data_IF_040145912058
#
_entry.id   IF_040145912058
#
_cell.length_a   1.000
_cell.length_b   1.000
_cell.length_c   1.000
_cell.angle_alpha   90.00
_cell.angle_beta   90.00
_cell.angle_gamma   90.00
#
_symmetry.space_group_name_H-M   'P 1'
#
loop_
_entity.id
_entity.type
_entity.pdbx_description
1 polymer ?
#
# COMPACT_ATOMS: atom_id res chain seq x y z
N UNK A 1 90.44 8.73 54.20
CA UNK A 1 90.05 8.87 55.28
C UNK A 1 88.83 9.97 54.94
N UNK A 2 87.45 9.47 55.43
CA UNK A 2 86.40 10.48 55.43
C UNK A 2 85.01 9.66 55.02
N UNK A 3 84.19 8.97 55.90
CA UNK A 3 83.09 8.71 56.30
C UNK A 3 81.98 9.55 55.50
N UNK A 4 81.13 9.46 54.69
CA UNK A 4 79.99 9.67 54.30
C UNK A 4 78.24 8.45 54.91
N UNK A 5 77.87 8.96 55.80
CA UNK A 5 76.32 8.33 55.78
C UNK A 5 75.17 8.20 55.17
N UNK A 6 75.28 7.48 54.94
CA UNK A 6 73.89 6.91 54.04
C UNK A 6 72.14 7.69 55.03
N UNK A 7 71.65 7.96 54.17
CA UNK A 7 70.28 8.26 54.40
C UNK A 7 69.41 7.33 53.37
N UNK A 8 68.48 6.82 54.44
CA UNK A 8 67.44 5.77 53.99
C UNK A 8 66.37 7.09 53.86
N UNK A 9 65.56 6.60 52.54
CA UNK A 9 64.59 7.69 52.33
C UNK A 9 63.27 6.17 52.31
N UNK A 10 62.44 6.71 53.30
CA UNK A 10 60.90 6.01 53.05
C UNK A 10 60.21 5.91 52.14
N UNK A 11 59.77 5.40 51.06
CA UNK A 11 59.02 5.98 49.75
C UNK A 11 57.41 5.35 50.45
N UNK A 12 56.58 6.36 50.33
CA UNK A 12 55.50 6.17 51.00
C UNK A 12 54.73 5.73 49.52
N UNK A 13 54.26 4.67 49.22
CA UNK A 13 53.08 3.89 48.08
C UNK A 13 52.21 4.76 47.92
N UNK A 14 51.17 5.55 47.82
CA UNK A 14 50.31 5.83 47.49
C UNK A 14 49.56 5.46 46.47
N UNK A 15 48.80 3.96 46.81
CA UNK A 15 47.53 3.42 46.19
C UNK A 15 46.69 4.79 45.31
N UNK A 16 46.39 4.66 44.39
CA UNK A 16 45.82 5.50 43.64
C UNK A 16 44.29 4.53 43.18
N UNK A 17 42.82 4.66 44.37
CA UNK A 17 42.31 3.27 44.12
C UNK A 17 41.26 4.45 42.95
N UNK A 18 41.51 4.09 41.63
CA UNK A 18 40.26 4.18 40.52
C UNK A 18 38.99 3.90 40.67
N UNK A 19 38.26 5.08 40.77
CA UNK A 19 36.67 4.21 40.88
C UNK A 19 36.22 4.60 39.34
N UNK A 20 36.02 3.51 38.58
CA UNK A 20 35.49 3.68 37.68
C UNK A 20 33.92 3.96 38.02
N UNK A 21 33.59 5.36 37.52
CA UNK A 21 32.05 5.24 37.53
C UNK A 21 31.68 4.51 36.28
N UNK A 22 30.90 3.54 36.18
CA UNK A 22 29.84 2.79 35.19
C UNK A 22 28.73 3.69 34.58
N UNK A 23 28.97 4.53 33.68
CA UNK A 23 27.75 5.88 33.05
C UNK A 23 26.59 4.66 32.91
N UNK A 24 25.54 5.07 32.19
CA UNK A 24 24.03 4.40 32.40
C UNK A 24 24.69 3.69 30.92
N UNK A 25 24.48 2.26 30.97
CA UNK A 25 24.34 1.80 29.69
C UNK A 25 22.84 2.57 28.90
N UNK A 26 23.45 2.50 27.95
CA UNK A 26 22.04 3.07 26.97
C UNK A 26 21.51 1.82 26.58
N UNK A 27 20.71 1.66 26.86
CA UNK A 27 19.87 0.09 26.44
C UNK A 27 19.01 0.63 25.20
N UNK A 28 19.93 0.57 23.84
CA UNK A 28 19.86 0.60 22.38
C UNK A 28 18.55 -0.25 22.18
N UNK A 29 17.13 -0.24 22.51
CA UNK A 29 16.03 -0.79 22.12
C UNK A 29 16.09 -1.60 21.04
N UNK A 30 16.38 -3.05 21.26
CA UNK A 30 16.23 -3.94 19.78
C UNK A 30 15.32 -3.63 19.24
N UNK A 31 15.27 -3.10 17.72
CA UNK A 31 13.82 -3.15 17.43
C UNK A 31 13.20 -4.48 16.63
N UNK A 32 12.24 -4.74 17.61
CA UNK A 32 11.81 -6.11 16.98
C UNK A 32 11.03 -6.32 15.59
N UNK A 33 11.90 -7.36 15.22
CA UNK A 33 12.13 -7.41 13.61
C UNK A 33 10.55 -7.68 13.18
N UNK A 34 10.16 -6.61 11.95
CA UNK A 34 8.65 -7.01 11.39
C UNK A 34 8.25 -8.08 10.57
N UNK A 35 7.35 -8.61 10.74
CA UNK A 35 6.86 -9.52 9.86
C UNK A 35 6.47 -9.40 8.45
N UNK A 36 5.51 -10.45 8.25
CA UNK A 36 4.73 -10.19 7.05
C UNK A 36 3.21 -11.17 6.90
N UNK A 37 2.61 -10.35 6.05
CA UNK A 37 1.09 -10.96 6.08
C UNK A 37 0.84 -11.74 4.80
N UNK A 38 0.69 -12.87 4.23
CA UNK A 38 0.88 -13.53 3.06
C UNK A 38 -0.33 -14.41 2.85
N UNK A 39 -1.06 -14.49 1.39
CA UNK A 39 -2.26 -14.95 2.00
C UNK A 39 -2.83 -15.06 -0.08
N UNK A 40 -4.20 -15.27 0.22
CA UNK A 40 -5.28 -15.45 -1.09
C UNK A 40 -6.25 -14.80 -0.82
N UNK A 41 -6.77 -13.94 -1.54
CA UNK A 41 -7.99 -13.31 -1.52
C UNK A 41 -9.09 -13.80 -2.77
N UNK A 42 -10.20 -14.55 -2.15
CA UNK A 42 -10.64 -15.35 -3.59
C UNK A 42 -12.37 -14.80 -3.87
N UNK A 43 -11.52 -13.53 -4.91
CA UNK A 43 -13.18 -13.11 -5.66
C UNK A 43 -13.85 -13.67 -6.66
N UNK A 44 -13.34 -15.21 -7.43
CA UNK A 44 -13.78 -15.26 -8.11
C UNK A 44 -15.25 -15.76 -8.49
N UNK A 45 -15.92 -16.26 -7.05
CA UNK A 45 -17.29 -15.73 -7.15
C UNK A 45 -18.09 -14.88 -7.47
N UNK A 46 -17.57 -13.50 -7.21
CA UNK A 46 -17.78 -12.10 -7.37
C UNK A 46 -17.36 -11.31 -8.60
N UNK A 47 -16.53 -11.98 -9.14
CA UNK A 47 -16.26 -11.74 -10.58
C UNK A 47 -17.03 -12.54 -12.08
N UNK A 48 -17.55 -13.71 -11.49
CA UNK A 48 -18.65 -14.04 -11.94
C UNK A 48 -19.80 -13.57 -12.50
N UNK A 49 -20.26 -12.19 -13.18
CA UNK A 49 -21.23 -11.85 -13.30
C UNK A 49 -22.13 -12.58 -14.16
N UNK A 50 -23.17 -12.73 -14.34
CA UNK A 50 -23.96 -13.34 -14.79
C UNK A 50 -23.81 -12.78 -16.57
N UNK A 51 -23.16 -13.75 -17.43
CA UNK A 51 -22.92 -13.24 -18.95
C UNK A 51 -24.40 -13.04 -19.39
N UNK A 52 -24.69 -11.82 -19.34
CA UNK A 52 -25.88 -11.43 -20.18
C UNK A 52 -25.89 -12.22 -21.35
N UNK A 53 -27.09 -12.92 -22.25
CA UNK A 53 -26.97 -13.71 -23.19
C UNK A 53 -27.14 -12.54 -24.17
N UNK A 54 -26.20 -12.33 -25.76
CA UNK A 54 -26.42 -11.48 -26.23
C UNK A 54 -28.08 -11.01 -26.76
N UNK A 55 -28.27 -9.80 -26.78
CA UNK A 55 -29.66 -9.68 -27.20
C UNK A 55 -29.44 -9.79 -29.10
N UNK A 56 -30.79 -10.11 -29.82
CA UNK A 56 -30.60 -9.43 -31.15
C UNK A 56 -30.11 -8.39 -31.51
N UNK A 57 -30.36 -7.16 -30.68
CA UNK A 57 -29.58 -6.00 -31.12
C UNK A 57 -28.29 -5.59 -30.63
N UNK A 58 -27.47 -7.03 -30.24
CA UNK A 58 -26.17 -7.17 -30.43
C UNK A 58 -25.32 -7.20 -31.77
N UNK A 59 -26.57 -8.05 -32.47
CA UNK A 59 -25.78 -8.70 -34.00
C UNK A 59 -25.16 -7.18 -35.42
N UNK A 60 -23.74 -7.31 -34.96
CA UNK A 60 -23.49 -6.51 -35.74
C UNK A 60 -22.81 -5.01 -34.78
N UNK A 61 -22.94 -5.48 -33.44
CA UNK A 61 -22.49 -4.71 -32.66
C UNK A 61 -20.87 -4.43 -32.64
N UNK A 62 -19.95 -3.36 -32.23
CA UNK A 62 -18.94 -3.15 -32.50
C UNK A 62 -17.92 -4.29 -30.91
N UNK A 63 -17.21 -4.66 -31.58
CA UNK A 63 -16.37 -5.80 -30.95
C UNK A 63 -16.35 -5.61 -29.26
N UNK A 64 -16.64 -5.97 -28.09
CA UNK A 64 -16.85 -5.85 -26.87
C UNK A 64 -15.57 -5.27 -26.59
N UNK A 65 -15.31 -3.98 -25.67
CA UNK A 65 -13.93 -3.20 -25.40
C UNK A 65 -13.72 -4.05 -24.27
N UNK A 66 -12.54 -3.75 -24.46
CA UNK A 66 -11.87 -4.69 -23.03
C UNK A 66 -12.34 -5.24 -22.30
N UNK A 67 -12.55 -6.19 -21.85
CA UNK A 67 -13.28 -6.49 -20.65
C UNK A 67 -11.91 -6.25 -19.44
N UNK A 68 -12.35 -4.97 -18.37
CA UNK A 68 -11.45 -4.69 -17.18
C UNK A 68 -11.05 -6.33 -16.79
N UNK A 69 -10.05 -6.45 -15.76
CA UNK A 69 -9.11 -7.31 -14.99
C UNK A 69 -10.22 -7.09 -13.93
N UNK A 70 -11.36 -7.72 -13.75
CA UNK A 70 -12.29 -7.83 -12.42
C UNK A 70 -11.20 -9.06 -11.41
N UNK A 71 -10.47 -10.15 -12.01
CA UNK A 71 -10.10 -11.05 -10.94
C UNK A 71 -9.18 -10.17 -9.71
N UNK A 72 -8.51 -8.82 -9.80
CA UNK A 72 -7.89 -8.31 -8.84
C UNK A 72 -8.70 -7.67 -7.65
N UNK A 73 -8.43 -7.99 -5.97
CA UNK A 73 -8.94 -7.34 -5.05
C UNK A 73 -8.15 -6.76 -4.10
N UNK A 74 -8.30 -5.93 -3.22
CA UNK A 74 -7.31 -5.45 -2.61
C UNK A 74 -7.71 -5.96 -0.83
N UNK A 75 -6.36 -6.17 -0.49
CA UNK A 75 -6.51 -6.32 0.96
C UNK A 75 -5.82 -5.81 2.03
N UNK A 76 -5.79 -5.32 2.74
CA UNK A 76 -5.39 -3.93 3.81
C UNK A 76 -5.48 -3.86 5.46
N UNK A 77 -4.98 -3.46 6.01
CA UNK A 77 -5.12 -3.33 7.37
C UNK A 77 -6.44 -2.43 7.29
N UNK A 78 -7.53 -3.06 8.12
CA UNK A 78 -8.39 -2.04 9.20
C UNK A 78 -7.70 -0.69 10.00
N UNK A 79 -6.83 -1.28 10.81
CA UNK A 79 -6.16 -0.10 11.60
C UNK A 79 -4.73 -0.59 11.56
N UNK A 80 -3.95 0.66 11.39
CA UNK A 80 -2.51 0.37 10.82
C UNK A 80 -1.76 0.70 12.52
N UNK A 81 -1.02 -0.20 12.84
CA UNK A 81 0.19 0.13 14.01
C UNK A 81 0.53 1.60 13.61
N UNK A 82 1.31 2.06 14.83
CA UNK A 82 1.38 3.61 14.92
C UNK A 82 2.43 3.79 14.57
N UNK A 83 3.28 3.39 14.27
CA UNK A 83 4.70 3.31 13.98
C UNK A 83 4.96 3.50 12.15
N UNK A 84 3.48 3.39 11.75
CA UNK A 84 3.16 3.67 9.91
C UNK A 84 2.84 4.90 9.36
N UNK A 85 3.36 5.90 10.32
CA UNK A 85 3.13 7.44 10.08
C UNK A 85 4.18 8.06 9.58
N UNK A 86 5.42 7.25 9.53
CA UNK A 86 6.36 8.15 9.28
C UNK A 86 6.26 8.71 8.22
N UNK A 87 6.41 10.24 8.02
CA UNK A 87 6.10 10.93 6.47
C UNK A 87 7.19 10.09 5.31
N UNK A 88 6.13 9.29 4.43
CA UNK A 88 7.38 9.09 3.24
C UNK A 88 7.27 10.07 2.37
N UNK A 89 8.18 9.51 1.49
CA UNK A 89 8.04 11.12 0.26
C UNK A 89 7.23 10.80 -0.78
N UNK A 90 6.22 12.03 -1.16
CA UNK A 90 4.81 11.49 -1.64
C UNK A 90 5.34 10.57 -3.29
N UNK A 91 4.18 9.66 -3.23
CA UNK A 91 4.77 8.62 -4.48
C UNK A 91 4.28 9.25 -5.68
N UNK A 92 4.46 8.43 -6.75
CA UNK A 92 3.93 8.90 -8.05
C UNK A 92 3.18 7.38 -8.51
N UNK A 93 1.66 7.37 -8.88
CA UNK A 93 1.77 6.27 -9.93
C UNK A 93 0.88 6.75 -11.09
N UNK A 94 0.10 5.46 -12.03
CA UNK A 94 -0.07 5.66 -13.09
C UNK A 94 -1.73 4.87 -13.66
N UNK A 95 -2.31 5.35 -14.04
CA UNK A 95 -3.79 4.53 -14.14
C UNK A 95 -3.71 4.88 -15.68
N UNK A 96 -3.61 4.75 -16.95
CA UNK A 96 -3.89 4.33 -18.19
C UNK A 96 -5.18 4.71 -19.06
N UNK A 97 -5.60 5.04 -20.27
CA UNK A 97 -6.48 5.01 -20.71
C UNK A 97 -6.33 3.74 -22.00
N UNK A 98 -6.84 2.70 -21.88
CA UNK A 98 -5.81 1.67 -23.12
C UNK A 98 -7.31 0.66 -23.58
N UNK A 99 -7.24 1.18 -24.49
CA UNK A 99 -8.75 -0.22 -25.30
C UNK A 99 -10.36 0.47 -24.61
N UNK A 100 -9.91 1.86 -24.26
CA UNK A 100 -11.67 2.05 -23.79
C UNK A 100 -11.83 1.80 -22.14
N UNK A 101 -10.82 1.37 -21.76
CA UNK A 101 -10.23 0.67 -19.95
C UNK A 101 -9.65 2.20 -19.22
N UNK A 102 -9.49 1.66 -18.30
CA UNK A 102 -8.63 2.08 -16.79
C UNK A 102 -8.00 1.53 -17.09
N UNK A 103 -6.65 1.43 -16.73
CA UNK A 103 -5.69 0.18 -16.58
C UNK A 103 -4.65 1.11 -15.55
N UNK A 104 -4.62 0.04 -14.48
CA UNK A 104 -4.93 -0.84 -14.05
C UNK A 104 -6.45 -0.13 -13.17
N UNK A 105 -7.44 -1.21 -13.33
CA UNK A 105 -8.84 -0.76 -12.64
C UNK A 105 -9.08 -0.55 -12.00
N UNK A 106 -7.87 -1.07 -10.60
CA UNK A 106 -7.58 -1.16 -9.23
C UNK A 106 -6.55 -0.60 -8.50
N UNK A 107 -6.41 0.89 -8.74
CA UNK A 107 -5.10 1.34 -8.09
C UNK A 107 -4.90 1.57 -6.74
N UNK A 108 -3.92 1.17 -5.56
CA UNK A 108 -4.12 1.46 -4.22
C UNK A 108 -2.94 2.44 -3.92
N UNK A 109 -2.87 3.54 -3.50
CA UNK A 109 -1.89 4.44 -2.96
C UNK A 109 -1.78 4.80 -1.71
N UNK A 110 -1.01 5.33 -1.09
CA UNK A 110 -0.83 6.78 0.07
C UNK A 110 -0.94 7.92 -0.27
N UNK A 111 -1.87 8.43 0.98
CA UNK A 111 -1.58 9.79 0.82
C UNK A 111 -0.63 10.52 0.25
N UNK A 112 -1.63 11.79 -0.27
CA UNK A 112 0.16 12.61 -1.10
C UNK A 112 1.09 12.16 -2.18
N UNK A 113 -0.04 10.94 -3.34
CA UNK A 113 0.87 10.30 -4.15
C UNK A 113 -0.12 11.11 -5.14
N UNK A 114 0.80 11.31 -6.19
CA UNK A 114 0.13 11.85 -7.65
C UNK A 114 -0.11 10.55 -8.78
N UNK A 115 -1.19 10.76 -9.07
CA UNK A 115 -1.65 9.88 -10.08
C UNK A 115 -2.00 10.61 -11.56
N UNK A 116 -0.91 9.95 -12.39
CA UNK A 116 -1.21 10.28 -13.78
C UNK A 116 -2.06 9.48 -14.54
N UNK A 117 -2.88 10.43 -15.40
CA UNK A 117 -3.68 9.15 -16.58
C UNK A 117 -2.97 9.92 -17.49
N UNK A 118 -2.53 8.94 -18.33
CA UNK A 118 -1.90 9.27 -19.70
C UNK A 118 -3.33 8.60 -20.60
N UNK A 119 -3.74 9.18 -21.99
CA UNK A 119 -4.33 8.56 -22.97
C UNK A 119 -3.43 7.71 -24.02
N UNK A 120 -3.83 6.81 -24.10
CA UNK A 120 -2.65 5.69 -24.89
C UNK A 120 -3.77 5.15 -26.15
N UNK A 121 -5.10 5.58 -26.47
CA UNK A 121 -6.20 5.30 -26.84
C UNK A 121 -6.10 6.72 -28.13
N UNK A 122 -6.20 6.01 -29.49
CA UNK A 122 -6.56 7.28 -30.46
C UNK A 122 -7.56 8.44 -30.53
N UNK A 123 -8.61 7.95 -29.28
CA UNK A 123 -9.87 8.71 -29.20
C UNK A 123 -10.12 9.86 -28.18
N UNK A 124 -10.42 10.51 -27.92
CA UNK A 124 -10.63 11.58 -26.29
C UNK A 124 -11.68 10.66 -25.37
N UNK A 125 -10.85 11.40 -24.47
CA UNK A 125 -11.77 10.38 -22.80
C UNK A 125 -11.42 11.19 -21.66
N UNK A 126 -12.28 11.60 -20.99
CA UNK A 126 -12.18 12.36 -20.07
C UNK A 126 -12.01 11.35 -18.86
N UNK A 127 -11.40 12.10 -17.56
CA UNK A 127 -11.17 11.57 -16.41
C UNK A 127 -11.71 12.25 -15.59
N UNK A 128 -13.12 11.91 -14.36
CA UNK A 128 -13.69 12.65 -13.52
C UNK A 128 -14.19 11.86 -12.55
N UNK A 129 -13.78 12.19 -11.03
CA UNK A 129 -14.57 11.79 -9.95
C UNK A 129 -15.67 12.66 -9.24
N UNK A 130 -16.22 11.80 -8.45
CA UNK A 130 -17.64 12.58 -7.81
C UNK A 130 -17.08 12.25 -6.35
N UNK A 131 -16.30 11.36 -6.04
CA UNK A 131 -16.37 10.95 -4.54
C UNK A 131 -15.87 11.96 -3.41
N UNK A 132 -16.39 11.86 -2.54
CA UNK A 132 -15.87 12.93 -0.88
C UNK A 132 -14.47 13.06 -0.98
N UNK A 133 -13.45 11.78 -1.22
CA UNK A 133 -12.33 12.12 -0.82
C UNK A 133 -11.22 12.46 -1.61
N UNK A 134 -11.96 12.34 -3.30
CA UNK A 134 -11.04 13.53 -4.07
C UNK A 134 -12.27 13.69 -4.89
N UNK A 135 -12.78 15.14 -5.28
CA UNK A 135 -13.60 15.10 -6.27
C UNK A 135 -12.62 15.90 -7.50
N UNK A 136 -12.78 15.76 -9.04
CA UNK A 136 -11.98 16.29 -9.83
C UNK A 136 -12.71 16.53 -11.05
N UNK A 137 -12.33 16.65 -11.98
CA UNK A 137 -12.81 16.55 -13.55
C UNK A 137 -11.66 17.40 -14.30
N UNK A 138 -10.86 16.47 -15.14
CA UNK A 138 -9.84 16.52 -15.66
C UNK A 138 -10.01 17.45 -17.34
N UNK A 139 -11.18 17.28 -17.53
CA UNK A 139 -12.34 17.50 -18.97
C UNK A 139 -11.50 16.32 -19.80
N UNK A 140 -11.42 16.57 -21.07
CA UNK A 140 -11.81 15.61 -22.47
C UNK A 140 -10.05 16.24 -22.60
N UNK A 141 -9.29 15.06 -23.24
CA UNK A 141 -7.88 15.05 -23.40
C UNK A 141 -8.22 14.31 -25.04
N UNK A 142 -7.20 14.10 -26.00
CA UNK A 142 -6.53 13.95 -26.94
C UNK A 142 -5.25 12.45 -26.80
N UNK A 143 -5.41 11.36 -27.13
CA UNK A 143 -4.00 10.75 -27.59
C UNK A 143 -2.84 10.87 -27.29
N UNK A 144 -2.44 10.68 -26.67
CA UNK A 144 -0.77 11.15 -26.11
C UNK A 144 -0.75 11.83 -25.17
N UNK A 145 -1.43 12.19 -24.65
CA UNK A 145 -1.54 13.38 -23.13
C UNK A 145 -1.99 12.47 -22.29
N UNK A 146 -1.27 13.60 -21.12
CA UNK A 146 -1.53 13.01 -20.04
C UNK A 146 -1.77 14.16 -18.73
N UNK A 147 -2.59 13.94 -17.88
CA UNK A 147 -2.98 14.82 -16.72
C UNK A 147 -2.57 14.25 -15.53
N UNK A 148 -2.71 14.99 -14.85
CA UNK A 148 -2.14 14.32 -13.33
C UNK A 148 -3.22 14.75 -11.97
N UNK A 149 -3.62 14.14 -10.85
CA UNK A 149 -4.09 14.71 -10.09
C UNK A 149 -3.11 13.90 -8.32
N UNK A 150 -3.51 14.84 -7.40
CA UNK A 150 -2.92 14.32 -6.42
C UNK A 150 -4.12 14.23 -4.96
N UNK A 151 -3.60 12.93 -4.41
CA UNK A 151 -4.79 11.98 -3.55
C UNK A 151 -4.11 12.82 -2.02
N UNK A 152 -4.20 13.58 -1.67
CA UNK A 152 -4.31 13.81 -0.25
C UNK A 152 -5.00 13.49 1.16
N UNK A 153 -6.41 12.73 1.11
CA UNK A 153 -7.25 11.91 1.65
C UNK A 153 -7.22 10.80 1.35
N UNK A 154 -7.69 9.93 2.91
CA UNK A 154 -7.75 8.60 2.39
C UNK A 154 -9.05 8.09 2.17
N UNK A 155 -9.26 7.05 1.48
CA UNK A 155 -10.70 6.86 1.01
C UNK A 155 -11.00 6.45 -0.29
N UNK A 156 -11.84 5.81 -0.43
CA UNK A 156 -12.39 5.23 -2.35
C UNK A 156 -12.17 6.27 -2.99
N UNK A 157 -12.16 6.20 -4.14
CA UNK A 157 -12.14 7.62 -5.29
C UNK A 157 -12.74 6.84 -6.48
N UNK A 158 -13.86 5.99 -6.86
CA UNK A 158 -14.26 6.17 -8.31
C UNK A 158 -14.44 6.95 -9.51
N UNK A 159 -13.91 6.49 -10.11
CA UNK A 159 -12.78 7.48 -11.76
C UNK A 159 -14.02 6.83 -13.07
N UNK A 160 -14.01 7.87 -13.48
CA UNK A 160 -15.22 7.56 -14.93
C UNK A 160 -14.80 8.32 -15.72
N UNK A 161 -15.70 8.01 -17.28
CA UNK A 161 -15.36 8.99 -18.25
C UNK A 161 -16.65 9.23 -19.06
N UNK A 162 -16.98 10.25 -19.16
CA UNK A 162 -18.26 11.12 -19.95
C UNK A 162 -18.59 10.83 -21.46
N UNK A 163 -17.61 10.10 -22.03
CA UNK A 163 -17.91 9.55 -22.88
C UNK A 163 -18.30 8.23 -23.25
N UNK A 164 -17.42 7.73 -22.93
CA UNK A 164 -17.64 5.87 -22.65
C UNK A 164 -18.18 5.49 -21.33
N UNK A 165 -19.53 5.62 -20.97
CA UNK A 165 -20.05 5.22 -20.19
C UNK A 165 -19.66 3.48 -19.03
N UNK A 166 -19.09 3.02 -19.91
CA UNK A 166 -18.40 1.78 -19.53
C UNK A 166 -17.05 1.75 -18.57
N UNK A 167 -16.55 3.10 -18.85
CA UNK A 167 -15.04 3.17 -18.22
C UNK A 167 -15.29 3.19 -17.02
N UNK A 168 -14.95 3.00 -15.92
CA UNK A 168 -14.60 2.92 -14.71
C UNK A 168 -13.49 2.36 -13.79
N UNK A 169 -13.09 3.03 -13.13
CA UNK A 169 -11.80 2.26 -12.04
C UNK A 169 -12.04 2.52 -10.83
N UNK A 170 -10.98 2.35 -9.89
CA UNK A 170 -10.92 2.42 -8.33
C UNK A 170 -9.64 2.71 -7.93
N UNK A 171 -9.45 4.46 -7.08
CA UNK A 171 -8.29 4.30 -6.73
C UNK A 171 -8.73 4.21 -4.91
N UNK A 172 -7.69 3.67 -4.30
CA UNK A 172 -8.17 3.34 -3.22
C UNK A 172 -6.88 4.21 -2.51
N UNK A 173 -7.26 5.52 -1.54
CA UNK A 173 -6.25 6.13 -0.48
C UNK A 173 -6.07 5.51 0.48
N UNK A 174 -4.91 5.17 1.05
CA UNK A 174 -4.60 4.99 2.28
C UNK A 174 -3.76 6.13 3.14
N UNK A 175 -3.54 5.94 4.44
CA UNK A 175 -3.54 6.82 5.35
C UNK A 175 -1.74 5.92 5.91
N UNK A 176 -1.47 4.88 5.23
CA UNK A 176 -0.36 3.95 5.94
C UNK A 176 -0.06 3.01 4.78
N UNK A 177 0.90 1.74 4.57
CA UNK A 177 1.50 1.46 3.95
C UNK A 177 0.77 -0.09 3.63
N UNK A 178 0.34 -0.73 4.80
CA UNK A 178 -0.25 -2.21 4.63
C UNK A 178 -1.53 -2.30 3.94
N UNK A 179 -0.65 -2.36 2.53
CA UNK A 179 -1.83 -2.79 1.86
C UNK A 179 -1.20 -3.40 0.23
N UNK A 180 -2.01 -4.08 0.12
CA UNK A 180 -1.89 -4.62 -1.46
C UNK A 180 -2.89 -4.77 -2.49
N UNK A 181 -2.71 -4.57 -3.61
CA UNK A 181 -4.02 -4.65 -4.90
C UNK A 181 -2.77 -6.60 -5.51
N UNK A 182 -4.23 -7.42 -5.08
CA UNK A 182 -3.58 -8.86 -5.59
C UNK A 182 -3.60 -9.25 -6.92
N UNK A 183 -2.98 -10.66 -6.82
CA UNK A 183 -2.36 -10.31 -8.58
C UNK A 183 -3.62 -11.42 -9.07
N UNK A 184 -3.81 -11.77 -10.37
CA UNK A 184 -4.61 -12.59 -11.05
C UNK A 184 -5.39 -13.55 -10.32
N UNK A 185 -4.48 -14.12 -9.46
CA UNK A 185 -4.48 -15.41 -8.65
C UNK A 185 -5.38 -14.83 -7.35
N UNK A 186 -5.51 -14.20 -7.18
CA UNK A 186 -5.71 -13.35 -5.48
C UNK A 186 -4.76 -13.49 -4.60
N UNK A 187 -2.95 -13.71 -5.09
CA UNK A 187 -2.44 -13.65 -3.81
C UNK A 187 -1.76 -12.30 -3.76
N UNK A 188 -1.55 -12.11 -2.17
CA UNK A 188 -0.54 -11.15 -2.05
C UNK A 188 -0.02 -10.61 -0.75
N UNK A 189 1.33 -9.98 -0.56
CA UNK A 189 2.01 -9.98 0.76
C UNK A 189 2.37 -8.51 1.29
N UNK A 190 1.60 -8.55 2.56
CA UNK A 190 2.36 -7.46 2.86
C UNK A 190 3.15 -7.43 4.18
N UNK A 191 4.32 -6.59 3.43
CA UNK A 191 5.09 -6.56 4.23
C UNK A 191 5.72 -5.69 5.14
N UNK A 192 6.69 -5.78 6.18
CA UNK A 192 7.05 -4.62 7.18
C UNK A 192 6.02 -4.62 7.97
N UNK A 193 5.28 -5.60 8.23
CA UNK A 193 4.35 -5.57 9.69
C UNK A 193 4.29 -5.76 10.98
N UNK A 194 4.52 -4.57 11.72
CA UNK A 194 5.23 -4.86 13.22
C UNK A 194 4.21 -6.07 13.91
N UNK A 195 5.14 -6.83 14.88
CA UNK A 195 4.32 -7.62 15.74
C UNK A 195 3.17 -7.14 16.01
N UNK A 196 1.82 -8.00 16.12
CA UNK A 196 0.75 -7.68 16.67
C UNK A 196 -0.63 -8.41 15.93
N UNK A 197 -1.88 -8.12 16.55
CA UNK A 197 -2.55 -8.75 16.06
C UNK A 197 -3.62 -7.46 15.40
N UNK A 198 -3.87 -7.49 13.96
CA UNK A 198 -5.11 -6.81 13.35
C UNK A 198 -5.64 -7.79 12.65
N UNK A 199 -7.11 -6.86 12.39
CA UNK A 199 -8.04 -6.96 11.36
C UNK A 199 -7.47 -7.10 9.79
N UNK A 200 -7.57 -7.73 9.11
CA UNK A 200 -7.43 -7.94 7.80
C UNK A 200 -9.05 -7.78 6.94
N UNK A 201 -8.72 -7.01 5.84
CA UNK A 201 -9.83 -6.69 4.80
C UNK A 201 -9.35 -7.20 3.96
N UNK A 202 -10.27 -7.69 3.16
CA UNK A 202 -10.54 -8.08 1.98
C UNK A 202 -11.44 -7.42 1.13
N UNK A 203 -11.33 -6.44 0.04
CA UNK A 203 -11.78 -5.31 -0.47
C UNK A 203 -12.02 -6.13 -2.01
N UNK A 204 -13.06 -5.99 -2.53
CA UNK A 204 -13.51 -5.62 -3.89
C UNK A 204 -14.78 -5.31 -4.45
N UNK A 205 -14.89 -4.03 -5.45
CA UNK A 205 -15.73 -3.75 -6.61
C UNK A 205 -16.63 -2.58 -5.42
N UNK A 206 -15.50 -1.88 -4.79
CA UNK A 206 -16.20 -0.94 -3.95
C UNK A 206 -16.82 -0.88 -2.30
N UNK A 207 -16.44 -2.44 -2.38
CA UNK A 207 -16.68 -2.93 -0.99
C UNK A 207 -15.68 -3.58 0.40
N UNK A 208 -15.80 -3.77 1.22
CA UNK A 208 -15.05 -4.68 2.25
C UNK A 208 -15.92 -5.84 2.26
N UNK A 209 -15.79 -7.10 1.97
CA UNK A 209 -16.60 -8.03 1.36
C UNK A 209 -16.37 -9.39 2.64
N UNK A 210 -14.55 -9.37 3.14
CA UNK A 210 -13.93 -10.12 3.95
C UNK A 210 -13.35 -9.64 5.00
N UNK A 211 -13.69 -9.47 6.67
CA UNK A 211 -12.81 -9.22 7.45
C UNK A 211 -12.07 -10.35 8.38
N UNK A 212 -10.81 -10.50 8.51
CA UNK A 212 -10.21 -11.82 9.25
C UNK A 212 -9.43 -11.49 10.36
N UNK A 213 -9.16 -11.87 11.64
CA UNK A 213 -7.70 -11.15 12.22
C UNK A 213 -6.66 -12.14 12.29
N UNK A 214 -6.30 -11.66 12.15
CA UNK A 214 -4.60 -11.84 12.11
C UNK A 214 -3.60 -11.73 13.10
N UNK A 215 -2.64 -12.96 13.45
CA UNK A 215 -1.65 -12.35 14.38
C UNK A 215 -0.23 -12.63 13.61
N UNK A 216 0.61 -11.20 13.75
CA UNK A 216 1.90 -11.31 13.08
C UNK A 216 3.04 -11.44 14.26
N UNK A 217 3.78 -12.43 13.88
CA UNK A 217 4.94 -12.59 14.77
C UNK A 217 6.40 -11.93 14.45
N UNK A 218 7.24 -11.64 15.13
CA UNK A 218 8.35 -11.36 15.12
C UNK A 218 9.43 -11.99 13.36
N UNK A 219 9.75 -11.47 12.29
CA UNK A 219 10.46 -12.25 11.90
C UNK A 219 9.69 -12.73 10.80
N UNK A 220 8.45 -13.38 11.09
CA UNK A 220 7.65 -14.30 10.38
C UNK A 220 6.57 -14.08 9.47
N UNK A 221 6.30 -14.48 8.53
CA UNK A 221 4.89 -14.43 7.67
C UNK A 221 3.87 -15.36 8.23
N UNK A 222 3.05 -14.65 8.44
CA UNK A 222 1.63 -15.06 8.82
C UNK A 222 0.49 -15.40 7.30
N UNK A 223 0.09 -16.86 7.63
CA UNK A 223 -0.53 -16.76 6.56
C UNK A 223 -2.24 -17.15 6.16
N UNK A 224 -2.63 -16.48 5.63
CA UNK A 224 -3.99 -15.91 5.45
C UNK A 224 -5.26 -16.19 4.36
N UNK A 225 -5.80 -17.43 4.16
CA UNK A 225 -6.56 -17.09 3.53
C UNK A 225 -8.63 -16.58 3.46
N UNK A 226 -8.42 -15.29 2.54
CA UNK A 226 -9.78 -14.54 2.36
C UNK A 226 -10.70 -15.24 1.34
N UNK A 227 -11.68 -15.80 1.99
CA UNK A 227 -12.76 -16.17 1.12
C UNK A 227 -14.26 -15.43 1.21
N UNK A 228 -14.20 -14.71 0.14
CA UNK A 228 -15.15 -13.28 0.25
C UNK A 228 -16.60 -14.53 -0.22
N UNK A 229 -17.92 -14.22 0.72
CA UNK A 229 -18.98 -14.38 0.39
C UNK A 229 -19.79 -14.46 -0.83
#
# INVERSE_FOLDING_TARGET
MVLTRGRAGLGVLVAAIGVLAAGPAVRVGQETPAGAIRGRLDVRRLAAAPQSRPGVGDLGARPPHATPDLRRGLVYLEVAPRSAFDDGEPGRAMMDQRNETFVPRLLAVETGTTVDFPNSDAIFHNVFSLSRARRFDLGRYAAGRSKAVRFDRPGVVRVFCDIHSHMSAFIVVFNHPFFRVTDAEGRFRIENVPPGTYTLVGWYEGEARVRKAVTVTAGAAAEVELVAP
#
